data_IF_429601005877
#
_entry.id   IF_429601005877
#
_cell.length_a   1.000
_cell.length_b   1.000
_cell.length_c   1.000
_cell.angle_alpha   90.00
_cell.angle_beta   90.00
_cell.angle_gamma   90.00
#
_symmetry.space_group_name_H-M   'P 1'
#
loop_
_entity.id
_entity.type
_entity.pdbx_description
1 polymer ?
2 non-polymer ?
3 water ?
#
# COMPACT_ATOMS: atom_id res chain seq x y z
N UNK A 3 -11.28 -37.30 -5.07
CA UNK A 3 -10.18 -36.46 -4.59
C UNK A 3 -10.55 -35.72 -3.28
N UNK A 4 -9.82 -36.02 -2.17
CA UNK A 4 -10.02 -35.41 -0.84
C UNK A 4 -9.18 -34.12 -0.70
N UNK A 5 -9.61 -33.06 -1.42
CA UNK A 5 -8.98 -31.73 -1.44
C UNK A 5 -9.97 -30.71 -0.82
N UNK A 6 -9.46 -29.83 0.06
CA UNK A 6 -10.22 -28.78 0.74
C UNK A 6 -10.82 -27.80 -0.25
N UNK A 7 -12.16 -27.65 -0.21
CA UNK A 7 -12.91 -26.71 -1.03
C UNK A 7 -12.61 -25.32 -0.51
N UNK A 8 -11.82 -24.55 -1.28
CA UNK A 8 -11.44 -23.20 -0.86
C UNK A 8 -12.64 -22.29 -1.01
N UNK A 9 -12.96 -21.49 0.04
CA UNK A 9 -14.07 -20.53 0.00
C UNK A 9 -13.81 -19.50 -1.11
N UNK A 10 -14.84 -19.11 -1.86
CA UNK A 10 -14.63 -18.12 -2.92
C UNK A 10 -14.22 -16.74 -2.33
N UNK A 11 -14.58 -16.47 -1.05
CA UNK A 11 -14.23 -15.27 -0.29
C UNK A 11 -12.74 -15.25 -0.04
N UNK A 12 -12.17 -16.41 0.33
CA UNK A 12 -10.73 -16.60 0.53
C UNK A 12 -9.97 -16.35 -0.78
N UNK A 13 -10.39 -16.99 -1.88
CA UNK A 13 -9.79 -16.83 -3.22
C UNK A 13 -9.93 -15.36 -3.73
N UNK A 14 -11.10 -14.75 -3.53
CA UNK A 14 -11.29 -13.35 -3.90
C UNK A 14 -10.33 -12.44 -3.13
N UNK A 15 -10.25 -12.59 -1.79
CA UNK A 15 -9.40 -11.79 -0.93
C UNK A 15 -7.92 -11.91 -1.36
N UNK A 16 -7.44 -13.16 -1.51
CA UNK A 16 -6.06 -13.44 -1.90
C UNK A 16 -5.74 -12.82 -3.26
N UNK A 17 -6.60 -13.06 -4.27
CA UNK A 17 -6.36 -12.57 -5.63
C UNK A 17 -6.69 -11.08 -5.83
N UNK A 18 -7.20 -10.38 -4.79
CA UNK A 18 -7.41 -8.92 -4.84
C UNK A 18 -6.28 -8.18 -4.08
N UNK A 19 -5.31 -8.92 -3.48
CA UNK A 19 -4.20 -8.33 -2.70
C UNK A 19 -3.32 -7.44 -3.58
N UNK A 20 -2.92 -6.23 -3.11
CA UNK A 20 -2.07 -5.37 -3.95
C UNK A 20 -0.74 -6.05 -4.29
N UNK A 21 -0.25 -5.82 -5.49
CA UNK A 21 0.98 -6.46 -5.96
C UNK A 21 2.16 -5.45 -6.01
N UNK A 22 3.37 -5.91 -5.68
CA UNK A 22 4.58 -5.12 -5.77
C UNK A 22 5.46 -5.76 -6.81
N UNK A 23 5.61 -5.13 -7.98
CA UNK A 23 6.45 -5.69 -9.02
C UNK A 23 7.47 -4.68 -9.49
N UNK A 24 8.71 -5.14 -9.67
CA UNK A 24 9.82 -4.31 -10.14
C UNK A 24 10.75 -5.14 -10.99
N UNK A 25 11.31 -4.51 -12.03
CA UNK A 25 12.24 -5.16 -12.95
C UNK A 25 13.66 -4.65 -12.81
N UNK A 26 14.64 -5.57 -12.96
CA UNK A 26 16.08 -5.30 -12.93
C UNK A 26 16.48 -4.72 -11.58
N UNK A 27 16.30 -5.52 -10.53
CA UNK A 27 16.60 -5.08 -9.17
C UNK A 27 17.63 -6.05 -8.57
N UNK A 28 18.04 -5.79 -7.31
CA UNK A 28 18.98 -6.62 -6.57
C UNK A 28 18.28 -7.37 -5.43
N UNK A 29 18.59 -8.66 -5.36
CA UNK A 29 18.19 -9.55 -4.29
C UNK A 29 19.39 -10.32 -3.77
N UNK A 30 19.41 -10.60 -2.48
CA UNK A 30 20.46 -11.38 -1.83
C UNK A 30 19.88 -12.71 -1.45
N UNK A 31 20.34 -13.75 -2.11
CA UNK A 31 19.90 -15.13 -1.92
C UNK A 31 20.66 -15.79 -0.77
N UNK A 32 19.96 -16.57 0.06
CA UNK A 32 20.58 -17.28 1.21
C UNK A 32 19.76 -18.50 1.59
N UNK A 33 20.32 -19.34 2.46
CA UNK A 33 19.67 -20.51 3.02
C UNK A 33 19.60 -20.31 4.53
N UNK A 34 18.39 -20.46 5.06
CA UNK A 34 18.06 -20.30 6.47
C UNK A 34 17.29 -21.54 6.94
N UNK A 35 17.87 -22.29 7.90
CA UNK A 35 17.32 -23.53 8.48
C UNK A 35 16.87 -24.50 7.36
N UNK A 36 17.79 -24.71 6.41
CA UNK A 36 17.60 -25.60 5.26
C UNK A 36 16.65 -25.11 4.18
N UNK A 37 16.21 -23.85 4.25
CA UNK A 37 15.25 -23.29 3.27
C UNK A 37 15.83 -22.07 2.53
N UNK A 38 15.61 -22.00 1.20
CA UNK A 38 16.12 -20.90 0.36
C UNK A 38 15.16 -19.69 0.27
N UNK A 39 15.76 -18.48 0.37
CA UNK A 39 15.11 -17.15 0.36
C UNK A 39 15.94 -16.14 -0.42
N UNK A 40 15.32 -15.06 -0.87
CA UNK A 40 15.96 -13.93 -1.51
C UNK A 40 15.32 -12.67 -0.90
N UNK A 41 16.18 -11.77 -0.36
CA UNK A 41 15.76 -10.50 0.24
C UNK A 41 15.88 -9.38 -0.79
N UNK A 42 14.86 -8.52 -0.89
CA UNK A 42 14.83 -7.44 -1.85
C UNK A 42 14.33 -6.17 -1.15
N UNK A 43 14.90 -5.01 -1.51
CA UNK A 43 14.42 -3.69 -1.09
C UNK A 43 13.82 -3.01 -2.33
N UNK A 44 12.54 -2.64 -2.26
CA UNK A 44 11.81 -1.91 -3.29
C UNK A 44 11.26 -0.68 -2.58
N UNK A 45 11.60 0.56 -3.02
CA UNK A 45 11.10 1.81 -2.42
C UNK A 45 11.18 1.81 -0.87
N UNK A 46 12.33 1.38 -0.30
CA UNK A 46 12.59 1.29 1.14
C UNK A 46 11.63 0.28 1.88
N UNK A 47 10.98 -0.63 1.10
CA UNK A 47 10.09 -1.69 1.60
C UNK A 47 10.85 -3.01 1.52
N UNK A 48 10.93 -3.72 2.64
CA UNK A 48 11.63 -4.99 2.69
C UNK A 48 10.73 -6.19 2.40
N UNK A 49 11.22 -7.09 1.53
CA UNK A 49 10.53 -8.33 1.21
C UNK A 49 11.48 -9.50 1.33
N UNK A 50 11.01 -10.58 1.96
CA UNK A 50 11.69 -11.86 2.07
C UNK A 50 10.89 -12.78 1.20
N UNK A 51 11.52 -13.34 0.17
CA UNK A 51 10.82 -14.19 -0.78
C UNK A 51 11.32 -15.63 -0.69
N UNK A 52 10.40 -16.57 -0.47
CA UNK A 52 10.72 -18.01 -0.48
C UNK A 52 10.97 -18.48 -1.90
N UNK A 53 12.08 -19.17 -2.10
CA UNK A 53 12.49 -19.85 -3.32
C UNK A 53 12.29 -21.33 -3.04
N UNK A 54 11.06 -21.75 -3.21
CA UNK A 54 10.66 -23.13 -2.95
C UNK A 54 10.31 -23.76 -4.30
N UNK A 55 10.89 -24.91 -4.60
CA UNK A 55 10.68 -25.57 -5.88
C UNK A 55 11.89 -25.49 -6.81
N UNK A 56 11.66 -25.07 -8.05
CA UNK A 56 12.69 -25.00 -9.09
C UNK A 56 13.64 -23.81 -8.88
N UNK A 57 13.05 -22.62 -8.57
CA UNK A 57 13.71 -21.33 -8.36
C UNK A 57 14.81 -21.39 -7.28
N UNK A 58 14.78 -22.47 -6.49
CA UNK A 58 15.73 -22.82 -5.43
C UNK A 58 17.19 -22.88 -5.96
N UNK A 59 17.39 -23.43 -7.16
CA UNK A 59 18.73 -23.60 -7.73
C UNK A 59 19.02 -22.65 -8.92
N UNK A 60 18.05 -21.77 -9.25
CA UNK A 60 18.13 -20.81 -10.36
C UNK A 60 19.05 -19.60 -10.04
N UNK A 61 19.08 -19.20 -8.75
CA UNK A 61 19.83 -18.03 -8.33
C UNK A 61 21.05 -18.43 -7.53
N UNK A 62 22.15 -17.69 -7.74
CA UNK A 62 23.40 -17.90 -7.02
C UNK A 62 23.27 -17.35 -5.58
N UNK A 63 24.07 -17.86 -4.64
CA UNK A 63 24.05 -17.33 -3.29
C UNK A 63 24.64 -15.94 -3.31
N UNK A 64 24.14 -15.07 -2.44
CA UNK A 64 24.59 -13.70 -2.41
C UNK A 64 23.85 -12.84 -3.42
N UNK A 65 24.53 -11.79 -3.89
CA UNK A 65 24.01 -10.78 -4.80
C UNK A 65 23.57 -11.33 -6.15
N UNK A 66 22.28 -11.09 -6.47
CA UNK A 66 21.64 -11.34 -7.77
C UNK A 66 21.11 -9.99 -8.22
N UNK A 67 21.81 -9.31 -9.15
CA UNK A 67 21.39 -7.96 -9.57
C UNK A 67 20.77 -7.91 -10.98
N UNK A 68 20.21 -9.01 -11.45
CA UNK A 68 19.60 -9.11 -12.79
C UNK A 68 18.23 -9.80 -12.65
N UNK A 69 17.44 -9.40 -11.66
CA UNK A 69 16.20 -10.10 -11.41
C UNK A 69 15.01 -9.19 -11.51
N UNK A 70 13.84 -9.80 -11.76
CA UNK A 70 12.54 -9.15 -11.72
C UNK A 70 11.78 -9.78 -10.59
N UNK A 71 10.95 -9.00 -9.90
CA UNK A 71 10.19 -9.56 -8.79
C UNK A 71 8.73 -9.21 -8.96
N UNK A 72 7.87 -10.18 -8.58
CA UNK A 72 6.42 -10.10 -8.53
C UNK A 72 6.07 -10.51 -7.10
N UNK A 73 5.83 -9.53 -6.23
CA UNK A 73 5.64 -9.72 -4.78
C UNK A 73 4.17 -9.52 -4.38
N UNK A 74 3.65 -10.52 -3.70
CA UNK A 74 2.33 -10.56 -3.09
C UNK A 74 2.53 -10.97 -1.61
N UNK A 75 2.09 -10.11 -0.69
CA UNK A 75 2.17 -10.36 0.76
C UNK A 75 1.37 -11.57 1.15
N UNK A 76 2.02 -12.59 1.66
CA UNK A 76 1.28 -13.74 2.17
C UNK A 76 0.74 -13.40 3.56
N UNK A 77 -0.48 -13.87 3.85
CA UNK A 77 -1.12 -13.67 5.14
C UNK A 77 -1.68 -12.29 5.44
N UNK A 78 -2.28 -12.16 6.62
CA UNK A 78 -2.87 -10.92 7.08
C UNK A 78 -2.22 -10.58 8.40
N UNK A 79 -1.21 -9.72 8.34
CA UNK A 79 -0.38 -9.36 9.50
C UNK A 79 0.03 -7.89 9.55
N UNK A 80 0.45 -7.44 10.75
CA UNK A 80 0.87 -6.08 11.02
C UNK A 80 2.35 -5.92 10.77
N UNK A 81 3.05 -7.03 10.52
CA UNK A 81 4.48 -7.00 10.29
C UNK A 81 4.81 -6.23 9.02
N UNK A 82 5.67 -5.20 9.14
CA UNK A 82 6.09 -4.34 8.02
C UNK A 82 6.70 -5.15 6.85
N UNK A 83 7.62 -6.11 7.15
CA UNK A 83 8.30 -6.94 6.16
C UNK A 83 7.30 -7.81 5.39
N UNK A 84 7.43 -7.85 4.07
CA UNK A 84 6.59 -8.68 3.22
C UNK A 84 7.20 -10.05 3.05
N UNK A 85 6.36 -11.08 3.17
CA UNK A 85 6.76 -12.45 2.98
C UNK A 85 6.00 -12.94 1.75
N UNK A 86 6.73 -13.17 0.66
CA UNK A 86 6.15 -13.59 -0.58
C UNK A 86 6.76 -14.92 -1.03
N UNK A 87 6.08 -15.64 -1.95
CA UNK A 87 6.55 -16.95 -2.44
C UNK A 87 6.72 -16.90 -3.95
N UNK A 88 7.90 -17.29 -4.44
CA UNK A 88 8.22 -17.33 -5.87
C UNK A 88 8.21 -15.97 -6.53
N UNK A 89 7.81 -15.95 -7.79
CA UNK A 89 7.72 -14.74 -8.61
C UNK A 89 9.03 -14.03 -8.86
N UNK A 90 10.17 -14.75 -8.72
CA UNK A 90 11.51 -14.22 -8.96
C UNK A 90 12.00 -14.84 -10.24
N UNK A 91 12.24 -13.97 -11.21
CA UNK A 91 12.65 -14.35 -12.56
C UNK A 91 13.92 -13.54 -12.98
N UNK A 92 14.52 -13.93 -14.12
CA UNK A 92 15.67 -13.24 -14.72
C UNK A 92 15.12 -12.06 -15.49
N UNK A 93 15.79 -10.91 -15.39
CA UNK A 93 15.38 -9.71 -16.10
C UNK A 93 15.62 -9.87 -17.61
N UNK A 94 14.95 -9.05 -18.43
CA UNK A 94 15.14 -9.07 -19.88
C UNK A 94 16.53 -8.61 -20.26
N UNK A 95 17.06 -9.19 -21.37
CA UNK A 95 18.33 -8.78 -21.94
C UNK A 95 18.11 -7.44 -22.62
N UNK A 96 19.18 -6.69 -22.90
CA UNK A 96 19.10 -5.37 -23.54
C UNK A 96 18.30 -5.40 -24.87
N UNK A 97 18.46 -6.38 -25.81
CA UNK A 97 17.64 -6.36 -27.04
C UNK A 97 16.13 -6.44 -26.78
N UNK A 98 15.75 -6.97 -25.61
CA UNK A 98 14.36 -7.22 -25.21
C UNK A 98 13.76 -6.25 -24.16
N UNK A 99 14.35 -5.05 -23.94
CA UNK A 99 13.82 -4.07 -22.97
C UNK A 99 12.39 -3.59 -23.37
N UNK A 100 12.18 -3.31 -24.66
CA UNK A 100 10.89 -2.80 -25.13
C UNK A 100 9.95 -3.93 -25.62
N UNK A 101 10.29 -5.19 -25.32
CA UNK A 101 9.56 -6.38 -25.79
C UNK A 101 8.05 -6.41 -25.42
N UNK A 102 7.21 -6.66 -26.45
CA UNK A 102 5.76 -6.84 -26.31
C UNK A 102 5.39 -8.09 -27.09
N UNK A 103 4.60 -8.96 -26.45
CA UNK A 103 4.09 -10.19 -27.03
C UNK A 103 2.62 -10.30 -26.72
N UNK A 104 1.77 -10.56 -27.74
CA UNK A 104 0.33 -10.59 -27.52
C UNK A 104 -0.20 -11.97 -27.82
N UNK A 105 -0.17 -12.90 -26.84
CA UNK A 105 -0.75 -14.22 -27.10
C UNK A 105 -2.27 -14.11 -27.21
N UNK A 106 -2.93 -15.15 -27.72
CA UNK A 106 -4.39 -15.12 -27.78
C UNK A 106 -4.88 -15.27 -26.38
N UNK A 107 -5.82 -14.42 -25.94
CA UNK A 107 -6.42 -14.58 -24.62
C UNK A 107 -7.90 -14.68 -24.81
N UNK A 108 -8.48 -15.78 -24.37
CA UNK A 108 -9.93 -15.97 -24.43
C UNK A 108 -10.43 -16.31 -23.05
N UNK A 109 -11.59 -15.75 -22.69
CA UNK A 109 -12.25 -16.02 -21.39
C UNK A 109 -13.63 -16.59 -21.69
N UNK A 110 -13.88 -17.80 -21.20
CA UNK A 110 -15.13 -18.52 -21.40
C UNK A 110 -15.85 -18.62 -20.07
N UNK A 111 -17.07 -18.07 -19.97
CA UNK A 111 -17.87 -18.14 -18.74
C UNK A 111 -19.06 -19.09 -18.92
N UNK A 112 -19.05 -20.18 -18.17
CA UNK A 112 -20.10 -21.20 -18.20
C UNK A 112 -20.25 -21.78 -19.58
N UNK A 113 -21.50 -21.87 -20.05
CA UNK A 113 -21.83 -22.41 -21.37
C UNK A 113 -21.62 -21.36 -22.48
N UNK A 114 -21.31 -20.08 -22.11
CA UNK A 114 -21.08 -19.01 -23.09
C UNK A 114 -19.85 -19.27 -23.98
N UNK A 115 -19.82 -18.65 -25.16
CA UNK A 115 -18.71 -18.77 -26.11
C UNK A 115 -17.51 -18.02 -25.59
N UNK A 116 -16.25 -18.44 -25.90
CA UNK A 116 -15.09 -17.68 -25.41
C UNK A 116 -15.06 -16.28 -25.97
N UNK A 117 -14.66 -15.31 -25.14
CA UNK A 117 -14.53 -13.89 -25.49
C UNK A 117 -13.07 -13.55 -25.56
N UNK A 118 -12.62 -13.07 -26.72
CA UNK A 118 -11.24 -12.62 -26.90
C UNK A 118 -10.99 -11.29 -26.17
N UNK A 119 -9.78 -11.17 -25.63
CA UNK A 119 -9.33 -9.99 -24.90
C UNK A 119 -7.89 -9.72 -25.26
N UNK A 120 -7.47 -8.46 -25.25
CA UNK A 120 -6.07 -8.12 -25.52
C UNK A 120 -5.25 -8.39 -24.22
N UNK A 121 -4.17 -9.18 -24.35
CA UNK A 121 -3.25 -9.47 -23.24
C UNK A 121 -1.81 -9.23 -23.69
N UNK A 122 -1.08 -8.36 -22.98
CA UNK A 122 0.30 -8.05 -23.38
C UNK A 122 1.32 -8.63 -22.40
N UNK A 123 2.31 -9.40 -22.93
CA UNK A 123 3.43 -10.00 -22.18
C UNK A 123 4.68 -9.14 -22.47
N UNK A 124 5.41 -8.72 -21.42
CA UNK A 124 6.60 -7.88 -21.61
C UNK A 124 7.88 -8.64 -21.21
N UNK A 125 7.73 -9.82 -20.61
CA UNK A 125 8.87 -10.54 -20.07
C UNK A 125 9.26 -11.80 -20.80
N UNK A 126 10.59 -12.00 -20.94
CA UNK A 126 11.17 -13.22 -21.53
C UNK A 126 11.02 -14.39 -20.55
N UNK A 127 11.27 -14.11 -19.28
CA UNK A 127 11.18 -15.08 -18.22
C UNK A 127 10.01 -14.64 -17.32
N UNK A 128 8.83 -15.23 -17.49
CA UNK A 128 7.64 -14.85 -16.72
C UNK A 128 7.22 -16.03 -15.79
N UNK A 129 6.98 -15.74 -14.50
CA UNK A 129 6.58 -16.77 -13.55
C UNK A 129 5.11 -17.13 -13.66
N UNK A 130 4.78 -18.38 -13.28
CA UNK A 130 3.41 -18.81 -13.22
C UNK A 130 2.68 -18.00 -12.17
N UNK A 131 3.39 -17.51 -11.11
CA UNK A 131 2.80 -16.65 -10.06
C UNK A 131 2.17 -15.40 -10.70
N UNK A 132 2.92 -14.71 -11.62
CA UNK A 132 2.45 -13.48 -12.27
C UNK A 132 1.28 -13.76 -13.22
N UNK A 133 1.41 -14.80 -14.09
CA UNK A 133 0.37 -15.15 -15.03
C UNK A 133 -0.89 -15.56 -14.28
N UNK A 134 -0.74 -16.33 -13.20
CA UNK A 134 -1.85 -16.81 -12.38
C UNK A 134 -2.62 -15.63 -11.77
N UNK A 135 -1.90 -14.71 -11.13
CA UNK A 135 -2.53 -13.55 -10.51
C UNK A 135 -3.23 -12.66 -11.52
N UNK A 136 -2.52 -12.26 -12.59
CA UNK A 136 -3.05 -11.32 -13.59
C UNK A 136 -4.23 -11.90 -14.37
N UNK A 137 -4.23 -13.21 -14.63
CA UNK A 137 -5.35 -13.80 -15.36
C UNK A 137 -6.59 -13.92 -14.44
N UNK A 138 -6.38 -14.26 -13.17
CA UNK A 138 -7.45 -14.36 -12.18
C UNK A 138 -8.01 -12.95 -11.90
N UNK A 139 -7.16 -11.90 -11.90
CA UNK A 139 -7.54 -10.48 -11.72
C UNK A 139 -8.52 -10.01 -12.79
N UNK A 140 -8.24 -10.35 -14.06
CA UNK A 140 -9.05 -10.05 -15.23
C UNK A 140 -10.40 -10.79 -15.14
N UNK A 141 -10.39 -12.11 -14.79
CA UNK A 141 -11.60 -12.93 -14.61
C UNK A 141 -12.48 -12.41 -13.45
N UNK A 142 -11.87 -11.87 -12.37
CA UNK A 142 -12.58 -11.33 -11.21
C UNK A 142 -13.23 -9.99 -11.56
N UNK A 143 -12.41 -9.05 -12.10
CA UNK A 143 -12.83 -7.70 -12.42
C UNK A 143 -13.85 -7.67 -13.54
N UNK A 144 -13.63 -8.42 -14.62
CA UNK A 144 -14.56 -8.36 -15.75
C UNK A 144 -15.62 -9.46 -15.81
N UNK A 145 -15.40 -10.64 -15.22
CA UNK A 145 -16.39 -11.71 -15.40
C UNK A 145 -16.97 -12.27 -14.10
N UNK A 146 -16.75 -11.56 -12.99
CA UNK A 146 -17.29 -11.90 -11.69
C UNK A 146 -16.81 -13.21 -11.07
N UNK A 147 -15.58 -13.63 -11.37
CA UNK A 147 -15.01 -14.81 -10.75
C UNK A 147 -14.91 -14.58 -9.21
N UNK A 148 -15.33 -15.58 -8.43
CA UNK A 148 -15.34 -15.64 -6.96
C UNK A 148 -16.42 -14.76 -6.37
N UNK A 149 -17.47 -14.57 -7.17
CA UNK A 149 -18.70 -13.90 -6.76
C UNK A 149 -19.85 -14.77 -7.25
N UNK A 150 -20.93 -14.84 -6.46
CA UNK A 150 -22.17 -15.58 -6.79
C UNK A 150 -21.92 -17.08 -7.03
N UNK A 151 -21.02 -17.66 -6.25
CA UNK A 151 -20.69 -19.09 -6.36
C UNK A 151 -19.89 -19.48 -7.59
N UNK A 152 -19.26 -18.51 -8.29
CA UNK A 152 -18.40 -18.80 -9.46
C UNK A 152 -16.99 -19.04 -8.95
N UNK A 153 -16.68 -20.29 -8.67
CA UNK A 153 -15.45 -20.68 -7.99
C UNK A 153 -14.69 -21.80 -8.72
N UNK A 154 -15.20 -22.32 -9.83
CA UNK A 154 -14.56 -23.44 -10.52
C UNK A 154 -14.10 -23.11 -11.94
N UNK A 155 -13.17 -23.91 -12.44
CA UNK A 155 -12.64 -23.77 -13.79
C UNK A 155 -11.14 -23.98 -13.88
N UNK A 156 -10.60 -23.58 -15.02
CA UNK A 156 -9.20 -23.80 -15.36
C UNK A 156 -8.62 -22.68 -16.20
N UNK A 157 -7.31 -22.46 -16.01
CA UNK A 157 -6.47 -21.63 -16.87
C UNK A 157 -5.62 -22.60 -17.70
N UNK A 158 -5.56 -22.43 -19.04
CA UNK A 158 -4.73 -23.27 -19.90
C UNK A 158 -3.79 -22.34 -20.68
N UNK A 159 -2.47 -22.46 -20.42
CA UNK A 159 -1.43 -21.68 -21.09
C UNK A 159 -0.77 -22.62 -22.11
N UNK A 160 -0.95 -22.34 -23.40
CA UNK A 160 -0.38 -23.19 -24.46
C UNK A 160 0.85 -22.50 -25.06
N UNK A 161 1.95 -23.25 -25.17
CA UNK A 161 3.22 -22.77 -25.73
C UNK A 161 3.27 -23.03 -27.23
N UNK A 162 4.26 -22.43 -27.95
CA UNK A 162 4.44 -22.62 -29.40
C UNK A 162 4.72 -24.06 -29.73
N UNK A 163 5.44 -24.77 -28.83
CA UNK A 163 5.81 -26.17 -29.02
C UNK A 163 4.68 -27.15 -28.62
N UNK A 164 3.54 -26.64 -28.16
CA UNK A 164 2.40 -27.49 -27.80
C UNK A 164 2.25 -27.85 -26.34
N UNK A 165 3.29 -27.58 -25.52
CA UNK A 165 3.22 -27.84 -24.08
C UNK A 165 2.18 -26.91 -23.46
N UNK A 166 1.39 -27.44 -22.53
CA UNK A 166 0.39 -26.65 -21.84
C UNK A 166 0.64 -26.62 -20.33
N UNK A 167 0.29 -25.48 -19.71
CA UNK A 167 0.35 -25.26 -18.27
C UNK A 167 -1.09 -25.06 -17.82
N UNK A 168 -1.61 -25.92 -16.94
CA UNK A 168 -2.99 -25.79 -16.47
C UNK A 168 -3.01 -25.39 -14.99
N UNK A 169 -3.92 -24.47 -14.64
CA UNK A 169 -4.09 -23.95 -13.30
C UNK A 169 -5.57 -24.05 -12.90
N UNK A 170 -5.85 -24.85 -11.84
CA UNK A 170 -7.20 -25.06 -11.31
C UNK A 170 -7.66 -23.78 -10.58
N UNK A 171 -8.80 -23.25 -11.00
CA UNK A 171 -9.32 -21.97 -10.48
C UNK A 171 -9.94 -22.09 -9.09
N UNK A 172 -10.31 -23.31 -8.69
CA UNK A 172 -10.96 -23.55 -7.39
C UNK A 172 -9.95 -23.60 -6.23
N UNK A 173 -8.64 -23.55 -6.54
CA UNK A 173 -7.58 -23.53 -5.51
C UNK A 173 -6.65 -22.41 -5.78
N UNK A 174 -5.87 -21.95 -4.77
CA UNK A 174 -4.76 -21.02 -5.04
C UNK A 174 -3.74 -21.80 -5.87
N UNK A 175 -2.85 -21.14 -6.64
CA UNK A 175 -1.79 -21.84 -7.36
C UNK A 175 -0.89 -22.55 -6.34
N UNK A 176 -0.40 -23.78 -6.67
CA UNK A 176 0.50 -24.57 -5.80
C UNK A 176 1.74 -23.72 -5.48
N UNK A 177 2.09 -23.61 -4.21
CA UNK A 177 3.21 -22.82 -3.74
C UNK A 177 4.50 -23.13 -4.54
N UNK A 178 4.74 -24.44 -4.85
CA UNK A 178 5.89 -24.91 -5.64
C UNK A 178 5.92 -24.34 -7.07
N UNK A 179 4.74 -23.98 -7.62
CA UNK A 179 4.63 -23.51 -9.00
C UNK A 179 4.76 -22.00 -9.10
N UNK A 180 4.71 -21.30 -7.94
CA UNK A 180 4.84 -19.84 -7.89
C UNK A 180 6.25 -19.41 -8.29
N UNK A 181 7.21 -20.31 -8.10
CA UNK A 181 8.59 -20.06 -8.49
C UNK A 181 8.95 -20.62 -9.85
N UNK A 182 7.97 -21.24 -10.56
CA UNK A 182 8.19 -21.78 -11.90
C UNK A 182 7.98 -20.70 -12.92
N UNK A 183 8.83 -20.66 -13.93
CA UNK A 183 8.73 -19.63 -14.95
C UNK A 183 8.78 -20.25 -16.32
N UNK A 184 8.18 -19.58 -17.30
CA UNK A 184 8.12 -20.06 -18.68
C UNK A 184 8.64 -18.96 -19.61
N UNK A 185 8.99 -19.32 -20.84
CA UNK A 185 9.48 -18.37 -21.83
C UNK A 185 8.30 -17.59 -22.37
N UNK A 186 8.24 -16.31 -22.02
CA UNK A 186 7.17 -15.39 -22.42
C UNK A 186 7.05 -15.23 -23.92
N UNK A 187 8.19 -15.38 -24.63
CA UNK A 187 8.27 -15.30 -26.08
C UNK A 187 7.64 -16.52 -26.76
N UNK A 188 7.36 -17.59 -25.97
CA UNK A 188 6.83 -18.87 -26.43
C UNK A 188 5.34 -19.09 -26.05
N UNK A 189 4.72 -18.15 -25.32
CA UNK A 189 3.29 -18.28 -24.97
C UNK A 189 2.44 -17.96 -26.22
N UNK A 190 1.63 -18.94 -26.72
CA UNK A 190 0.81 -18.79 -27.92
C UNK A 190 -0.66 -18.42 -27.64
N UNK A 191 -1.30 -19.20 -26.76
CA UNK A 191 -2.72 -19.08 -26.43
C UNK A 191 -2.92 -19.22 -24.94
N UNK A 192 -3.93 -18.51 -24.42
CA UNK A 192 -4.36 -18.58 -23.03
C UNK A 192 -5.88 -18.71 -23.03
N UNK A 193 -6.38 -19.65 -22.24
CA UNK A 193 -7.80 -19.85 -22.07
C UNK A 193 -8.09 -19.81 -20.60
N UNK A 194 -9.08 -18.99 -20.19
CA UNK A 194 -9.57 -18.95 -18.82
C UNK A 194 -11.00 -19.45 -18.87
N UNK A 195 -11.27 -20.66 -18.39
CA UNK A 195 -12.62 -21.24 -18.36
C UNK A 195 -13.20 -21.12 -16.97
N UNK A 196 -14.43 -20.56 -16.85
CA UNK A 196 -15.12 -20.49 -15.56
C UNK A 196 -16.39 -21.29 -15.63
N UNK A 197 -16.78 -21.94 -14.53
CA UNK A 197 -18.00 -22.76 -14.42
C UNK A 197 -18.67 -22.54 -13.04
N UNK B 7 5.22 35.42 16.41
CA UNK B 7 6.05 34.30 16.88
C UNK B 7 5.35 33.54 18.01
N UNK B 8 5.37 32.19 17.90
CA UNK B 8 4.73 31.30 18.87
C UNK B 8 5.75 30.76 19.88
N UNK B 9 5.34 30.77 21.17
CA UNK B 9 6.12 30.28 22.32
C UNK B 9 6.34 28.76 22.22
N UNK B 10 7.47 28.25 22.72
CA UNK B 10 7.70 26.80 22.66
C UNK B 10 6.77 26.07 23.68
N UNK B 11 6.29 26.79 24.72
CA UNK B 11 5.33 26.26 25.71
C UNK B 11 3.97 26.09 25.04
N UNK B 12 3.59 27.07 24.19
CA UNK B 12 2.36 27.02 23.40
C UNK B 12 2.45 25.86 22.39
N UNK B 13 3.56 25.77 21.66
CA UNK B 13 3.79 24.71 20.67
C UNK B 13 3.81 23.31 21.34
N UNK B 14 4.47 23.18 22.50
CA UNK B 14 4.51 21.94 23.29
C UNK B 14 3.10 21.54 23.74
N UNK B 15 2.35 22.49 24.32
CA UNK B 15 0.99 22.24 24.83
C UNK B 15 0.08 21.73 23.71
N UNK B 16 0.07 22.45 22.56
CA UNK B 16 -0.75 22.10 21.40
C UNK B 16 -0.40 20.70 20.89
N UNK B 17 0.91 20.43 20.67
CA UNK B 17 1.34 19.15 20.11
C UNK B 17 1.39 17.99 21.14
N UNK B 18 1.06 18.25 22.42
CA UNK B 18 0.93 17.20 23.43
C UNK B 18 -0.55 16.86 23.68
N UNK B 19 -1.49 17.57 23.01
CA UNK B 19 -2.95 17.38 23.17
C UNK B 19 -3.36 15.95 22.79
N UNK B 20 -4.22 15.27 23.60
CA UNK B 20 -4.65 13.92 23.22
C UNK B 20 -5.36 13.91 21.86
N UNK B 21 -5.13 12.85 21.08
CA UNK B 21 -5.72 12.74 19.76
C UNK B 21 -6.85 11.69 19.73
N UNK B 22 -7.92 11.98 18.98
CA UNK B 22 -9.02 11.04 18.77
C UNK B 22 -9.00 10.65 17.29
N UNK B 23 -8.66 9.41 17.02
CA UNK B 23 -8.49 8.97 15.65
C UNK B 23 -9.30 7.68 15.41
N UNK B 24 -10.12 7.64 14.32
CA UNK B 24 -10.91 6.46 13.95
C UNK B 24 -11.02 6.32 12.46
N UNK B 25 -11.04 5.08 11.99
CA UNK B 25 -11.13 4.76 10.56
C UNK B 25 -12.46 4.14 10.19
N UNK B 26 -12.97 4.48 8.98
CA UNK B 26 -14.20 3.96 8.38
C UNK B 26 -15.38 4.29 9.24
N UNK B 27 -15.64 5.59 9.41
CA UNK B 27 -16.75 6.04 10.27
C UNK B 27 -17.70 6.88 9.42
N UNK B 28 -18.79 7.40 10.05
CA UNK B 28 -19.76 8.26 9.41
C UNK B 28 -19.68 9.69 9.93
N UNK B 29 -19.68 10.61 8.99
CA UNK B 29 -19.75 12.04 9.22
C UNK B 29 -20.82 12.65 8.34
N UNK B 30 -21.50 13.68 8.85
CA UNK B 30 -22.53 14.42 8.13
C UNK B 30 -21.96 15.79 7.79
N UNK B 31 -21.69 16.04 6.52
CA UNK B 31 -21.09 17.26 6.01
C UNK B 31 -22.22 18.29 5.71
N UNK B 32 -21.98 19.57 6.10
CA UNK B 32 -22.96 20.68 5.92
C UNK B 32 -22.25 22.05 5.82
N UNK B 33 -23.02 23.07 5.44
CA UNK B 33 -22.56 24.46 5.33
C UNK B 33 -23.36 25.29 6.29
N UNK B 34 -22.68 25.98 7.21
CA UNK B 34 -23.25 26.83 8.25
C UNK B 34 -22.61 28.21 8.18
N UNK B 35 -23.42 29.25 7.91
CA UNK B 35 -23.02 30.66 7.80
C UNK B 35 -21.81 30.79 6.84
N UNK B 36 -21.95 30.17 5.67
CA UNK B 36 -20.96 30.17 4.60
C UNK B 36 -19.72 29.33 4.84
N UNK B 37 -19.69 28.52 5.91
CA UNK B 37 -18.52 27.71 6.28
C UNK B 37 -18.85 26.19 6.31
N UNK B 38 -17.95 25.37 5.77
CA UNK B 38 -18.14 23.91 5.73
C UNK B 38 -17.60 23.19 6.96
N UNK B 39 -18.40 22.20 7.44
CA UNK B 39 -18.16 21.35 8.62
C UNK B 39 -18.62 19.92 8.37
N UNK B 40 -18.12 18.98 9.15
CA UNK B 40 -18.53 17.58 9.16
C UNK B 40 -18.65 17.19 10.63
N UNK B 41 -19.82 16.66 11.03
CA UNK B 41 -20.10 16.19 12.40
C UNK B 41 -19.86 14.69 12.48
N UNK B 42 -19.20 14.22 13.54
CA UNK B 42 -18.87 12.80 13.72
C UNK B 42 -19.09 12.44 15.15
N UNK B 43 -19.59 11.22 15.40
CA UNK B 43 -19.66 10.61 16.73
C UNK B 43 -18.60 9.51 16.74
N UNK B 44 -17.76 9.51 17.77
CA UNK B 44 -16.77 8.48 18.07
C UNK B 44 -16.98 8.14 19.53
N UNK B 45 -17.28 6.87 19.89
CA UNK B 45 -17.49 6.43 21.30
C UNK B 45 -18.41 7.38 22.09
N UNK B 46 -19.55 7.78 21.50
CA UNK B 46 -20.55 8.68 22.09
C UNK B 46 -19.98 10.13 22.37
N UNK B 47 -18.83 10.48 21.74
CA UNK B 47 -18.19 11.78 21.81
C UNK B 47 -18.46 12.53 20.51
N UNK B 48 -19.02 13.74 20.62
CA UNK B 48 -19.34 14.55 19.47
C UNK B 48 -18.21 15.48 19.07
N UNK B 49 -17.94 15.52 17.76
CA UNK B 49 -16.95 16.41 17.17
C UNK B 49 -17.51 17.12 15.97
N UNK B 50 -17.24 18.43 15.90
CA UNK B 50 -17.59 19.28 14.77
C UNK B 50 -16.26 19.66 14.13
N UNK B 51 -16.04 19.22 12.90
CA UNK B 51 -14.77 19.43 12.24
C UNK B 51 -14.90 20.43 11.11
N UNK B 52 -14.09 21.49 11.14
CA UNK B 52 -14.01 22.46 10.06
C UNK B 52 -13.30 21.88 8.85
N UNK B 53 -13.93 22.01 7.69
CA UNK B 53 -13.41 21.65 6.37
C UNK B 53 -13.09 23.00 5.72
N UNK B 54 -11.94 23.60 6.12
CA UNK B 54 -11.63 25.00 5.79
C UNK B 54 -10.77 25.19 4.51
N UNK B 55 -10.08 24.17 4.02
CA UNK B 55 -9.26 24.33 2.81
C UNK B 55 -9.83 23.65 1.60
N UNK B 56 -9.01 22.76 0.99
CA UNK B 56 -9.30 21.87 -0.14
C UNK B 56 -10.42 20.88 0.20
N UNK B 57 -10.38 20.31 1.43
CA UNK B 57 -11.31 19.32 2.01
C UNK B 57 -12.78 19.78 1.94
N UNK B 58 -13.00 21.09 1.68
CA UNK B 58 -14.29 21.79 1.51
C UNK B 58 -15.13 21.20 0.35
N UNK B 59 -14.47 20.72 -0.71
CA UNK B 59 -15.19 20.18 -1.86
C UNK B 59 -14.95 18.67 -2.05
N UNK B 60 -14.19 18.05 -1.14
CA UNK B 60 -13.84 16.61 -1.18
C UNK B 60 -15.01 15.70 -0.74
N UNK B 61 -15.84 16.21 0.19
CA UNK B 61 -16.93 15.43 0.76
C UNK B 61 -18.27 15.93 0.26
N UNK B 62 -19.19 14.97 0.01
CA UNK B 62 -20.55 15.29 -0.44
C UNK B 62 -21.36 15.81 0.77
N UNK B 63 -22.43 16.58 0.51
CA UNK B 63 -23.27 17.06 1.59
C UNK B 63 -24.04 15.88 2.13
N UNK B 64 -24.31 15.90 3.43
CA UNK B 64 -25.00 14.80 4.06
C UNK B 64 -24.04 13.70 4.48
N UNK B 65 -24.55 12.48 4.52
CA UNK B 65 -23.86 11.26 4.95
C UNK B 65 -22.63 10.93 4.11
N UNK B 66 -21.48 10.84 4.79
CA UNK B 66 -20.18 10.37 4.29
C UNK B 66 -19.81 9.21 5.18
N UNK B 67 -20.00 7.97 4.73
CA UNK B 67 -19.73 6.80 5.58
C UNK B 67 -18.48 6.01 5.20
N UNK B 68 -17.51 6.68 4.54
CA UNK B 68 -16.25 6.06 4.11
C UNK B 68 -15.08 6.97 4.49
N UNK B 69 -15.10 7.48 5.72
CA UNK B 69 -14.09 8.45 6.10
C UNK B 69 -13.27 7.98 7.27
N UNK B 70 -12.07 8.55 7.39
CA UNK B 70 -11.19 8.39 8.55
C UNK B 70 -11.08 9.76 9.16
N UNK B 71 -10.98 9.82 10.49
CA UNK B 71 -10.85 11.12 11.16
C UNK B 71 -9.65 11.09 12.10
N UNK B 72 -8.98 12.24 12.17
CA UNK B 72 -7.86 12.54 13.07
C UNK B 72 -8.27 13.82 13.76
N UNK B 73 -8.77 13.70 15.00
CA UNK B 73 -9.38 14.80 15.77
C UNK B 73 -8.48 15.26 16.92
N UNK B 74 -8.19 16.54 16.92
CA UNK B 74 -7.45 17.28 17.93
C UNK B 74 -8.34 18.46 18.32
N UNK B 75 -8.75 18.45 19.55
CA UNK B 75 -9.63 19.41 20.15
C UNK B 75 -8.91 20.77 20.23
N UNK B 76 -9.36 21.78 19.43
CA UNK B 76 -8.81 23.14 19.39
C UNK B 76 -9.22 23.94 20.63
N UNK B 77 -8.29 24.74 21.13
CA UNK B 77 -8.50 25.61 22.29
C UNK B 77 -8.55 24.93 23.65
N UNK B 78 -8.79 25.74 24.68
CA UNK B 78 -8.87 25.25 26.04
C UNK B 78 -10.20 25.69 26.58
N UNK B 79 -11.21 24.80 26.48
CA UNK B 79 -12.58 25.07 26.91
C UNK B 79 -13.17 23.93 27.73
N UNK B 80 -14.25 24.22 28.48
CA UNK B 80 -14.95 23.24 29.32
C UNK B 80 -16.23 22.74 28.59
N UNK B 81 -16.25 22.85 27.25
CA UNK B 81 -17.38 22.45 26.41
C UNK B 81 -17.22 21.01 25.97
N UNK B 82 -18.25 20.19 26.15
CA UNK B 82 -18.20 18.76 25.80
C UNK B 82 -17.79 18.48 24.32
N UNK B 83 -18.42 19.19 23.35
CA UNK B 83 -18.20 19.02 21.92
C UNK B 83 -16.78 19.47 21.54
N UNK B 84 -16.10 18.59 20.78
CA UNK B 84 -14.77 18.87 20.24
C UNK B 84 -14.86 19.61 18.94
N UNK B 85 -14.10 20.69 18.84
CA UNK B 85 -14.00 21.49 17.63
C UNK B 85 -12.60 21.23 17.06
N UNK B 86 -12.52 20.55 15.92
CA UNK B 86 -11.27 20.20 15.29
C UNK B 86 -11.20 20.76 13.87
N UNK B 87 -10.01 20.87 13.30
CA UNK B 87 -9.82 21.42 11.94
C UNK B 87 -9.13 20.38 11.06
N UNK B 88 -9.71 20.08 9.90
CA UNK B 88 -9.17 19.13 8.91
C UNK B 88 -9.07 17.72 9.42
N UNK B 89 -8.06 17.00 8.98
CA UNK B 89 -7.80 15.62 9.36
C UNK B 89 -8.87 14.62 8.95
N UNK B 90 -9.70 14.98 7.94
CA UNK B 90 -10.78 14.14 7.41
C UNK B 90 -10.32 13.68 6.04
N UNK B 91 -10.17 12.36 5.92
CA UNK B 91 -9.66 11.69 4.73
C UNK B 91 -10.62 10.55 4.32
N UNK B 92 -10.38 9.97 3.12
CA UNK B 92 -11.11 8.82 2.60
C UNK B 92 -10.51 7.58 3.23
N UNK B 93 -11.36 6.64 3.65
CA UNK B 93 -10.90 5.41 4.24
C UNK B 93 -10.24 4.52 3.16
N UNK B 94 -9.42 3.53 3.59
CA UNK B 94 -8.77 2.60 2.68
C UNK B 94 -9.79 1.70 1.98
N UNK B 95 -9.47 1.30 0.73
CA UNK B 95 -10.25 0.35 -0.02
C UNK B 95 -10.01 -1.03 0.58
N UNK B 96 -10.89 -1.99 0.31
CA UNK B 96 -10.79 -3.36 0.84
C UNK B 96 -9.40 -4.01 0.55
N UNK B 97 -8.79 -3.92 -0.68
CA UNK B 97 -7.45 -4.53 -0.88
C UNK B 97 -6.36 -3.97 0.04
N UNK B 98 -6.57 -2.74 0.55
CA UNK B 98 -5.63 -1.99 1.37
C UNK B 98 -5.95 -1.92 2.90
N UNK B 99 -6.81 -2.79 3.45
CA UNK B 99 -7.15 -2.76 4.89
C UNK B 99 -5.90 -3.06 5.75
N UNK B 100 -5.09 -4.05 5.36
CA UNK B 100 -3.90 -4.42 6.13
C UNK B 100 -2.61 -3.68 5.66
N UNK B 101 -2.77 -2.62 4.85
CA UNK B 101 -1.66 -1.88 4.27
C UNK B 101 -0.65 -1.28 5.27
N UNK B 102 0.65 -1.55 5.04
CA UNK B 102 1.78 -1.02 5.80
C UNK B 102 2.80 -0.49 4.79
N UNK B 103 3.26 0.75 5.03
CA UNK B 103 4.27 1.43 4.21
C UNK B 103 5.29 2.03 5.14
N UNK B 104 6.59 1.77 4.90
CA UNK B 104 7.63 2.26 5.79
C UNK B 104 8.53 3.21 5.05
N UNK B 105 8.16 4.51 4.96
CA UNK B 105 9.08 5.46 4.31
C UNK B 105 10.32 5.65 5.18
N UNK B 106 11.38 6.23 4.63
CA UNK B 106 12.57 6.51 5.41
C UNK B 106 12.21 7.62 6.35
N UNK B 107 12.53 7.46 7.64
CA UNK B 107 12.31 8.56 8.59
C UNK B 107 13.62 8.86 9.26
N UNK B 108 14.10 10.08 9.12
CA UNK B 108 15.34 10.51 9.77
C UNK B 108 15.07 11.74 10.57
N UNK B 109 15.65 11.82 11.77
CA UNK B 109 15.53 12.99 12.66
C UNK B 109 16.95 13.53 12.89
N UNK B 110 17.16 14.79 12.50
CA UNK B 110 18.44 15.48 12.64
C UNK B 110 18.31 16.56 13.69
N UNK B 111 19.11 16.46 14.78
CA UNK B 111 19.10 17.46 15.85
C UNK B 111 20.38 18.29 15.81
N UNK B 112 20.23 19.58 15.53
CA UNK B 112 21.35 20.51 15.47
C UNK B 112 22.37 20.11 14.43
N UNK B 113 23.65 20.12 14.83
CA UNK B 113 24.77 19.74 13.95
C UNK B 113 24.94 18.22 13.91
N UNK B 114 24.18 17.45 14.74
CA UNK B 114 24.26 15.99 14.77
C UNK B 114 23.82 15.35 13.43
N UNK B 115 24.30 14.13 13.18
CA UNK B 115 23.96 13.36 11.99
C UNK B 115 22.51 12.92 12.06
N UNK B 116 21.79 12.75 10.91
CA UNK B 116 20.40 12.26 11.00
C UNK B 116 20.36 10.85 11.58
N UNK B 117 19.35 10.61 12.44
CA UNK B 117 19.12 9.32 13.08
C UNK B 117 17.91 8.70 12.44
N UNK B 118 18.08 7.51 11.86
CA UNK B 118 16.97 6.75 11.27
C UNK B 118 16.07 6.19 12.37
N UNK B 119 14.78 6.18 12.08
CA UNK B 119 13.76 5.65 12.96
C UNK B 119 12.74 4.90 12.12
N UNK B 120 12.11 3.88 12.68
CA UNK B 120 11.08 3.14 11.96
C UNK B 120 9.77 3.96 12.03
N UNK B 121 9.15 4.22 10.87
CA UNK B 121 7.87 4.93 10.80
C UNK B 121 6.92 4.15 9.91
N UNK B 122 5.74 3.79 10.42
CA UNK B 122 4.79 2.99 9.65
C UNK B 122 3.55 3.81 9.25
N UNK B 123 3.23 3.83 7.94
CA UNK B 123 2.05 4.49 7.34
C UNK B 123 1.03 3.38 7.03
N UNK B 124 -0.23 3.56 7.47
CA UNK B 124 -1.27 2.56 7.21
C UNK B 124 -2.34 3.09 6.25
N UNK B 125 -2.28 4.36 5.91
CA UNK B 125 -3.33 4.99 5.12
C UNK B 125 -2.95 5.38 3.71
N UNK B 126 -3.88 5.16 2.78
CA UNK B 126 -3.75 5.56 1.37
C UNK B 126 -3.91 7.06 1.24
N UNK B 127 -4.87 7.59 1.98
CA UNK B 127 -5.17 9.01 1.98
C UNK B 127 -4.83 9.52 3.38
N UNK B 128 -3.67 10.12 3.58
CA UNK B 128 -3.22 10.60 4.90
C UNK B 128 -3.12 12.15 4.88
N UNK B 129 -3.71 12.81 5.89
CA UNK B 129 -3.71 14.26 5.97
C UNK B 129 -2.39 14.79 6.50
N UNK B 130 -2.06 16.03 6.11
CA UNK B 130 -0.89 16.71 6.64
C UNK B 130 -1.07 16.93 8.12
N UNK B 131 -2.34 17.08 8.61
CA UNK B 131 -2.65 17.22 10.05
C UNK B 131 -2.08 16.04 10.85
N UNK B 132 -2.32 14.78 10.37
CA UNK B 132 -1.86 13.57 11.05
C UNK B 132 -0.33 13.44 11.00
N UNK B 133 0.28 13.64 9.80
CA UNK B 133 1.72 13.54 9.66
C UNK B 133 2.40 14.59 10.49
N UNK B 134 1.87 15.82 10.49
CA UNK B 134 2.41 16.94 11.26
C UNK B 134 2.42 16.61 12.77
N UNK B 135 1.27 16.17 13.31
CA UNK B 135 1.18 15.86 14.72
C UNK B 135 2.10 14.72 15.13
N UNK B 136 2.03 13.57 14.40
CA UNK B 136 2.79 12.36 14.74
C UNK B 136 4.31 12.57 14.60
N UNK B 137 4.74 13.39 13.63
CA UNK B 137 6.19 13.62 13.49
C UNK B 137 6.70 14.57 14.60
N UNK B 138 5.89 15.57 14.97
CA UNK B 138 6.19 16.50 16.05
C UNK B 138 6.22 15.75 17.38
N UNK B 139 5.27 14.80 17.58
CA UNK B 139 5.15 13.97 18.77
C UNK B 139 6.44 13.17 19.03
N UNK B 140 6.98 12.55 17.98
CA UNK B 140 8.22 11.77 17.99
C UNK B 140 9.41 12.69 18.33
N UNK B 141 9.51 13.87 17.69
CA UNK B 141 10.55 14.88 17.92
C UNK B 141 10.51 15.44 19.37
N UNK B 142 9.29 15.58 19.95
CA UNK B 142 9.09 16.09 21.31
C UNK B 142 9.49 15.02 22.33
N UNK B 143 8.93 13.80 22.18
CA UNK B 143 9.13 12.69 23.10
C UNK B 143 10.56 12.18 23.09
N UNK B 144 11.16 12.00 21.91
CA UNK B 144 12.51 11.46 21.86
C UNK B 144 13.64 12.48 21.74
N UNK B 145 13.40 13.68 21.19
CA UNK B 145 14.53 14.59 20.96
C UNK B 145 14.40 15.95 21.62
N UNK B 146 13.47 16.07 22.55
CA UNK B 146 13.23 17.28 23.35
C UNK B 146 12.83 18.54 22.59
N UNK B 147 12.11 18.40 21.46
CA UNK B 147 11.63 19.54 20.70
C UNK B 147 10.62 20.31 21.58
N UNK B 148 10.76 21.65 21.63
CA UNK B 148 9.93 22.62 22.37
C UNK B 148 10.28 22.63 23.85
N UNK B 149 11.51 22.19 24.15
CA UNK B 149 12.14 22.27 25.47
C UNK B 149 13.52 22.86 25.27
N UNK B 150 14.00 23.66 26.24
CA UNK B 150 15.34 24.27 26.26
C UNK B 150 15.61 25.16 25.03
N UNK B 151 14.59 25.88 24.57
CA UNK B 151 14.70 26.77 23.42
C UNK B 151 14.80 26.09 22.06
N UNK B 152 14.44 24.78 21.99
CA UNK B 152 14.46 24.04 20.71
C UNK B 152 13.11 24.19 20.05
N UNK B 153 12.92 25.23 19.22
CA UNK B 153 11.60 25.45 18.62
C UNK B 153 11.68 25.66 17.09
N UNK B 154 12.87 25.83 16.52
CA UNK B 154 13.07 26.10 15.09
C UNK B 154 13.38 24.82 14.32
N UNK B 155 12.98 24.79 13.06
CA UNK B 155 13.25 23.64 12.21
C UNK B 155 12.26 23.40 11.09
N UNK B 156 12.40 22.25 10.44
CA UNK B 156 11.56 21.89 9.31
C UNK B 156 11.29 20.41 9.22
N UNK B 157 10.11 20.08 8.72
CA UNK B 157 9.70 18.73 8.33
C UNK B 157 9.70 18.72 6.80
N UNK B 158 10.37 17.74 6.15
CA UNK B 158 10.37 17.63 4.70
C UNK B 158 9.84 16.22 4.34
N UNK B 159 8.67 16.17 3.67
CA UNK B 159 8.04 14.94 3.22
C UNK B 159 8.29 14.85 1.71
N UNK B 160 9.08 13.86 1.29
CA UNK B 160 9.41 13.69 -0.12
C UNK B 160 8.61 12.51 -0.70
N UNK B 161 7.96 12.76 -1.86
CA UNK B 161 7.15 11.77 -2.58
C UNK B 161 8.00 11.00 -3.56
N UNK B 162 7.46 9.88 -4.12
CA UNK B 162 8.16 9.06 -5.12
C UNK B 162 8.48 9.86 -6.36
N UNK B 163 7.60 10.81 -6.73
CA UNK B 163 7.78 11.64 -7.92
C UNK B 163 8.69 12.86 -7.69
N UNK B 164 9.21 13.03 -6.47
CA UNK B 164 10.09 14.15 -6.16
C UNK B 164 9.48 15.39 -5.52
N UNK B 165 8.13 15.47 -5.51
CA UNK B 165 7.44 16.58 -4.87
C UNK B 165 7.69 16.52 -3.37
N UNK B 166 7.91 17.66 -2.74
CA UNK B 166 8.14 17.74 -1.31
C UNK B 166 7.09 18.61 -0.62
N UNK B 167 6.75 18.23 0.62
CA UNK B 167 5.85 18.96 1.51
C UNK B 167 6.69 19.43 2.67
N UNK B 168 6.78 20.75 2.89
CA UNK B 168 7.61 21.33 3.94
C UNK B 168 6.71 21.91 5.06
N UNK B 169 7.07 21.66 6.32
CA UNK B 169 6.34 22.16 7.48
C UNK B 169 7.33 22.83 8.45
N UNK B 170 7.16 24.13 8.69
CA UNK B 170 7.98 24.93 9.62
C UNK B 170 7.63 24.55 11.08
N UNK B 171 8.64 24.16 11.87
CA UNK B 171 8.43 23.73 13.26
C UNK B 171 8.22 24.90 14.24
N UNK B 172 8.53 26.12 13.81
CA UNK B 172 8.44 27.30 14.67
C UNK B 172 7.01 27.81 14.80
N UNK B 173 6.09 27.29 13.99
CA UNK B 173 4.67 27.68 14.01
C UNK B 173 3.84 26.44 14.00
N UNK B 174 2.56 26.51 14.39
CA UNK B 174 1.66 25.38 14.19
C UNK B 174 1.46 25.20 12.68
N UNK B 175 1.01 24.00 12.20
CA UNK B 175 0.70 23.82 10.79
C UNK B 175 -0.43 24.80 10.39
N UNK B 176 -0.36 25.38 9.16
CA UNK B 176 -1.38 26.32 8.63
C UNK B 176 -2.73 25.61 8.65
N UNK B 177 -3.75 26.27 9.23
CA UNK B 177 -5.11 25.71 9.37
C UNK B 177 -5.62 25.15 8.03
N UNK B 178 -5.35 25.87 6.90
CA UNK B 178 -5.73 25.46 5.53
C UNK B 178 -5.09 24.13 5.09
N UNK B 179 -3.92 23.78 5.67
CA UNK B 179 -3.17 22.58 5.28
C UNK B 179 -3.56 21.37 6.11
N UNK B 180 -4.32 21.59 7.20
CA UNK B 180 -4.78 20.51 8.09
C UNK B 180 -5.77 19.62 7.37
N UNK B 181 -6.45 20.17 6.37
CA UNK B 181 -7.38 19.41 5.55
C UNK B 181 -6.80 18.88 4.26
N UNK B 182 -5.50 19.14 4.01
CA UNK B 182 -4.80 18.65 2.82
C UNK B 182 -4.30 17.25 3.06
N UNK B 183 -4.42 16.39 2.07
CA UNK B 183 -4.00 15.00 2.22
C UNK B 183 -3.13 14.59 1.06
N UNK B 184 -2.24 13.60 1.30
CA UNK B 184 -1.33 13.11 0.28
C UNK B 184 -1.47 11.58 0.18
N UNK B 185 -0.99 11.00 -0.92
CA UNK B 185 -1.06 9.55 -1.12
C UNK B 185 0.01 8.90 -0.25
N UNK B 186 -0.43 8.19 0.77
CA UNK B 186 0.45 7.51 1.71
C UNK B 186 1.34 6.46 1.07
N UNK B 187 0.85 5.88 -0.04
CA UNK B 187 1.56 4.87 -0.82
C UNK B 187 2.72 5.50 -1.61
N UNK B 188 2.75 6.84 -1.70
CA UNK B 188 3.74 7.62 -2.46
C UNK B 188 4.76 8.37 -1.59
N UNK B 189 4.65 8.28 -0.25
CA UNK B 189 5.63 8.92 0.65
C UNK B 189 6.92 8.08 0.63
N UNK B 190 8.06 8.67 0.20
CA UNK B 190 9.34 7.96 0.10
C UNK B 190 10.28 8.19 1.31
N UNK B 191 10.50 9.47 1.66
CA UNK B 191 11.41 9.92 2.71
C UNK B 191 10.79 11.00 3.54
N UNK B 192 11.15 11.04 4.82
CA UNK B 192 10.74 12.07 5.77
C UNK B 192 11.98 12.51 6.53
N UNK B 193 12.16 13.83 6.64
CA UNK B 193 13.25 14.40 7.38
C UNK B 193 12.66 15.38 8.37
N UNK B 194 13.03 15.25 9.66
CA UNK B 194 12.66 16.20 10.70
C UNK B 194 13.96 16.85 11.14
N UNK B 195 14.18 18.11 10.79
CA UNK B 195 15.37 18.87 11.18
C UNK B 195 15.04 19.80 12.34
N UNK B 196 15.87 19.79 13.39
CA UNK B 196 15.74 20.66 14.56
C UNK B 196 16.93 21.56 14.62
N UNK B 197 16.68 22.87 14.69
CA UNK B 197 17.69 23.92 14.69
C UNK B 197 17.54 24.86 15.93
X LIG C 1 3.21 -26.30 -14.90
X LIG D 1 0.23 -25.29 -2.14
X LIG E 1 3.32 -26.74 -2.93
X LIG F 1 2.10 21.06 1.06
X LIG G 1 -3.03 29.30 9.93
#
# INVERSE_FOLDING_TARGET
>A
GKTEVKQQSESELKHYYNKPVLERKNVTGYKYTEKGKDYIDVIVDNQYSQISLVGSDKDKFKDGDNSNIDVFILREGDSRQATNYSIGGVTKTNSQPFIDYIHTPILEIKKGKEEPQSSLYQIYKEDISLKELDYRLRERAIKQHGLYSNGLKQGQITITMKDGKSHTIDLSQKLEKERMGDSIDGRQIQKILVEMK
>B
GKTEVKQQSESELKHYYNKPVLERKNVTGYKYTEKGKDYIDVIVDNQYSQISLVGSDKDKFKDGDNSNIDVFILREGDSRQATNYSIGGVTKTNSQPFIDYIHTPILEIKKGKEEPQSSLYQIYKEDISLKELDYRLRERAIKQHGLYSNGLKQGQITITMKDGKSHTIDLSQKLEKERMGDSIDGRQIQKILVEMK
>C hetero
1 CL CL
>D hetero
1 CL CL
>E hetero
1 CL CL
>F hetero
1 CL CL
>G hetero
1 CL CL
#
